data_IF_221141000382
#
_entry.id   IF_221141000382
#
_cell.length_a   1.000
_cell.length_b   1.000
_cell.length_c   1.000
_cell.angle_alpha   90.00
_cell.angle_beta   90.00
_cell.angle_gamma   90.00
#
_symmetry.space_group_name_H-M   'P 1'
#
loop_
_entity.id
_entity.type
_entity.pdbx_description
1 polymer ?
#
# COMPACT_ATOMS: atom_id res chain seq x y z
N UNK A 1 -43.58 42.49 28.94
CA UNK A 1 -43.92 43.80 27.82
C UNK A 1 -45.03 44.94 28.75
N UNK A 2 -44.91 45.53 28.51
CA UNK A 2 -46.33 46.68 29.14
C UNK A 2 -47.57 46.93 28.38
N UNK A 3 -48.80 47.23 28.64
CA UNK A 3 -49.60 47.56 27.78
C UNK A 3 -50.00 48.37 26.48
N UNK A 4 -49.23 49.55 27.10
CA UNK A 4 -49.00 50.44 25.92
C UNK A 4 -48.61 49.50 24.47
N UNK A 5 -46.78 49.21 24.52
CA UNK A 5 -46.74 48.19 23.83
C UNK A 5 -47.26 46.60 23.29
N UNK A 6 -48.14 46.32 23.95
CA UNK A 6 -48.66 45.28 23.41
C UNK A 6 -50.08 45.98 22.51
N UNK A 7 -50.06 47.54 22.50
CA UNK A 7 -51.55 47.44 22.09
C UNK A 7 -50.77 48.16 20.43
N UNK A 8 -49.46 48.63 20.84
CA UNK A 8 -49.31 48.95 19.41
C UNK A 8 -48.53 47.72 18.42
N UNK A 9 -48.44 46.64 19.32
CA UNK A 9 -48.05 44.86 18.49
C UNK A 9 -49.05 44.34 17.64
N UNK A 10 -50.18 44.74 18.12
CA UNK A 10 -51.53 44.24 18.36
C UNK A 10 -51.96 43.87 17.09
N UNK A 11 -51.87 44.74 15.89
CA UNK A 11 -52.21 44.96 14.70
C UNK A 11 -51.22 44.18 13.86
N UNK A 12 -49.89 44.31 13.95
CA UNK A 12 -48.64 43.64 13.49
C UNK A 12 -48.94 42.15 13.66
N UNK A 13 -49.42 41.63 15.03
CA UNK A 13 -49.71 39.89 15.71
C UNK A 13 -50.81 39.53 15.04
N UNK A 14 -51.45 39.96 14.49
CA UNK A 14 -53.20 39.71 13.42
C UNK A 14 -52.80 39.91 12.12
N UNK A 15 -52.20 40.44 11.79
CA UNK A 15 -51.11 40.44 10.19
C UNK A 15 -50.33 39.67 10.28
N UNK A 16 -49.83 38.60 11.41
CA UNK A 16 -48.31 37.96 11.26
C UNK A 16 -47.22 38.12 10.49
N UNK A 17 -47.00 39.60 11.27
CA UNK A 17 -45.82 40.25 10.86
C UNK A 17 -45.00 40.63 12.16
N UNK A 18 -45.23 40.43 12.93
CA UNK A 18 -44.45 40.39 14.22
C UNK A 18 -42.73 39.31 13.88
N UNK A 19 -41.72 39.80 14.28
CA UNK A 19 -40.44 38.96 14.18
C UNK A 19 -40.71 37.84 15.48
N UNK A 20 -40.22 36.88 15.50
CA UNK A 20 -40.02 36.00 16.31
C UNK A 20 -39.51 36.13 18.55
N UNK A 21 -38.78 37.20 17.87
CA UNK A 21 -38.70 37.65 19.54
C UNK A 21 -39.98 38.57 20.41
N UNK A 22 -41.02 39.65 19.31
CA UNK A 22 -41.89 40.44 20.17
C UNK A 22 -43.12 39.16 19.87
N UNK A 23 -43.23 37.98 18.57
CA UNK A 23 -44.13 37.19 18.88
C UNK A 23 -44.29 36.29 20.44
N UNK A 24 -43.08 35.88 21.01
CA UNK A 24 -42.94 35.38 22.30
C UNK A 24 -43.40 36.38 23.43
N UNK A 25 -42.87 37.46 23.44
CA UNK A 25 -43.01 38.53 24.22
C UNK A 25 -44.54 38.90 24.68
N UNK A 26 -45.46 38.86 23.03
CA UNK A 26 -46.52 39.30 22.91
C UNK A 26 -48.03 38.52 23.56
N UNK A 27 -47.44 36.98 23.14
CA UNK A 27 -48.20 35.64 23.75
C UNK A 27 -48.19 35.34 25.09
N UNK A 28 -46.62 35.89 25.70
CA UNK A 28 -47.06 35.73 26.94
C UNK A 28 -47.35 36.92 28.13
N UNK A 29 -47.52 38.06 27.48
CA UNK A 29 -48.23 39.00 27.92
C UNK A 29 -50.07 38.54 28.07
N UNK A 30 -50.29 37.77 26.65
CA UNK A 30 -51.48 37.64 26.57
C UNK A 30 -51.92 36.55 27.24
N UNK A 31 -51.23 35.74 28.20
CA UNK A 31 -51.58 34.39 28.90
C UNK A 31 -51.75 35.08 30.58
N UNK A 32 -50.82 36.50 30.54
CA UNK A 32 -51.19 36.86 32.06
C UNK A 32 -51.65 38.25 32.24
N UNK A 33 -52.71 39.15 31.27
CA UNK A 33 -53.18 40.03 31.10
C UNK A 33 -54.80 40.08 30.64
N UNK A 34 -55.87 40.08 31.33
CA UNK A 34 -56.71 39.61 30.99
C UNK A 34 -57.73 41.16 30.25
N UNK A 35 -56.96 42.10 30.72
CA UNK A 35 -57.53 43.36 29.55
C UNK A 35 -56.96 43.31 28.28
N UNK A 36 -55.74 42.98 28.19
CA UNK A 36 -55.41 43.01 26.77
C UNK A 36 -55.46 40.95 26.09
N UNK A 37 -56.39 40.71 26.85
CA UNK A 37 -57.25 39.51 25.96
C UNK A 37 -58.38 39.85 25.35
N UNK A 38 -59.19 41.02 26.49
CA UNK A 38 -60.33 41.39 26.10
C UNK A 38 -60.23 42.48 24.79
N UNK A 39 -59.09 43.13 24.78
CA UNK A 39 -58.88 43.75 23.33
C UNK A 39 -58.51 42.89 22.43
N UNK A 40 -57.82 42.19 22.18
CA UNK A 40 -57.57 40.65 21.15
C UNK A 40 -58.93 40.41 20.99
N UNK A 41 -59.53 39.43 21.66
CA UNK A 41 -60.86 38.98 21.35
C UNK A 41 -61.83 39.99 20.51
N UNK A 42 -61.80 41.64 21.16
CA UNK A 42 -62.64 42.16 20.35
C UNK A 42 -62.03 42.70 18.89
N UNK A 43 -60.96 42.90 18.54
CA UNK A 43 -60.10 42.96 17.40
C UNK A 43 -60.27 41.62 16.60
N UNK A 44 -60.01 40.45 16.84
CA UNK A 44 -60.02 39.42 16.19
C UNK A 44 -61.37 39.00 16.17
N UNK A 45 -62.59 39.13 16.74
CA UNK A 45 -63.86 38.91 16.65
C UNK A 45 -64.51 40.03 15.11
N UNK A 46 -64.15 41.04 14.91
CA UNK A 46 -64.36 42.50 14.18
C UNK A 46 -63.64 41.85 12.88
N UNK A 47 -62.03 41.59 12.94
CA UNK A 47 -61.59 40.72 11.19
C UNK A 47 -62.22 39.30 11.57
N UNK A 48 -62.80 38.65 11.86
CA UNK A 48 -63.34 37.24 11.43
C UNK A 48 -65.02 38.20 10.72
N UNK A 49 -65.53 39.19 10.93
CA UNK A 49 -66.85 39.91 10.93
C UNK A 49 -66.61 40.29 9.47
N UNK A 50 -65.25 41.07 9.53
CA UNK A 50 -64.91 41.89 7.98
C UNK A 50 -64.76 40.41 7.27
N UNK A 51 -63.86 39.31 7.50
CA UNK A 51 -63.53 38.47 6.79
C UNK A 51 -64.49 37.36 5.97
N UNK A 52 -65.55 37.27 6.58
CA UNK A 52 -66.81 36.51 6.52
C UNK A 52 -67.95 37.53 5.28
N UNK A 53 -67.70 38.85 5.80
CA UNK A 53 -68.63 39.64 4.69
C UNK A 53 -67.95 40.67 3.35
N UNK A 54 -66.63 40.16 3.67
CA UNK A 54 -65.56 41.14 2.42
C UNK A 54 -65.95 40.33 1.15
N UNK A 55 -66.48 40.72 0.43
CA UNK A 55 -66.10 40.15 -0.83
C UNK A 55 -64.82 39.14 -1.26
N UNK A 56 -64.83 38.17 -1.38
CA UNK A 56 -63.58 37.11 -1.48
C UNK A 56 -63.16 37.33 -2.97
N UNK A 57 -62.05 37.07 -3.35
CA UNK A 57 -61.78 37.44 -5.19
C UNK A 57 -60.84 36.16 -5.19
N UNK A 58 -61.75 34.97 -5.42
CA UNK A 58 -60.34 33.99 -5.98
C UNK A 58 -59.55 34.26 -6.85
N UNK A 59 -58.20 33.65 -6.94
CA UNK A 59 -57.36 33.66 -7.58
C UNK A 59 -57.80 32.56 -8.65
N UNK A 60 -57.07 33.28 -9.74
CA UNK A 60 -57.53 32.01 -10.82
C UNK A 60 -56.49 30.99 -11.05
N UNK A 61 -57.23 29.97 -11.29
CA UNK A 61 -56.18 28.49 -11.23
C UNK A 61 -55.16 28.27 -12.11
N UNK A 62 -54.67 29.25 -13.07
CA UNK A 62 -53.77 29.47 -13.95
C UNK A 62 -52.98 30.18 -12.85
N UNK A 63 -52.82 31.05 -12.09
CA UNK A 63 -52.41 31.58 -11.37
C UNK A 63 -51.76 30.73 -9.82
N UNK A 64 -52.18 29.62 -9.74
CA UNK A 64 -51.99 29.02 -8.26
C UNK A 64 -50.59 28.18 -9.04
N UNK A 65 -51.05 27.51 -10.86
CA UNK A 65 -49.69 26.75 -11.13
C UNK A 65 -48.79 27.56 -11.51
N UNK A 66 -48.60 28.58 -12.31
CA UNK A 66 -47.60 29.40 -12.47
C UNK A 66 -46.72 29.95 -10.75
N UNK A 67 -47.27 29.92 -9.99
CA UNK A 67 -47.09 30.18 -8.67
C UNK A 67 -45.97 28.67 -8.58
N UNK A 68 -46.34 27.61 -8.55
CA UNK A 68 -45.94 26.71 -8.44
C UNK A 68 -44.79 25.30 -9.47
N UNK A 69 -44.53 26.19 -10.46
CA UNK A 69 -43.53 26.40 -11.72
C UNK A 69 -42.71 26.82 -10.93
N UNK A 70 -42.77 28.03 -10.86
CA UNK A 70 -41.73 29.12 -10.56
C UNK A 70 -41.05 29.10 -9.08
N UNK A 71 -41.32 28.37 -7.84
CA UNK A 71 -41.19 27.89 -6.83
C UNK A 71 -40.44 26.72 -7.22
N UNK A 72 -38.71 27.56 -6.48
CA UNK A 72 -37.61 26.33 -6.82
C UNK A 72 -37.80 24.99 -6.01
N UNK A 73 -37.92 23.89 -6.76
CA UNK A 73 -38.31 22.81 -6.17
C UNK A 73 -37.10 22.44 -5.38
N UNK A 74 -37.72 22.60 -4.33
CA UNK A 74 -36.80 22.10 -2.63
C UNK A 74 -36.62 20.81 -3.18
N UNK A 75 -35.60 20.22 -2.83
CA UNK A 75 -34.73 18.80 -3.55
C UNK A 75 -34.69 18.85 -2.00
N UNK A 76 -35.87 17.61 -1.39
CA UNK A 76 -35.76 17.51 -0.48
C UNK A 76 -34.54 15.54 -0.60
N UNK A 77 -33.65 16.14 -0.57
CA UNK A 77 -32.65 15.48 -0.81
C UNK A 77 -32.71 14.52 0.71
N UNK A 78 -33.74 13.47 0.31
CA UNK A 78 -33.77 12.59 1.39
C UNK A 78 -32.79 11.59 0.60
N UNK A 79 -32.13 10.78 1.55
CA UNK A 79 -30.52 10.23 0.99
C UNK A 79 -31.81 8.80 0.91
N UNK A 80 -32.09 8.49 -0.77
CA UNK A 80 -32.38 7.04 -1.25
C UNK A 80 -31.58 5.74 -0.33
N UNK A 81 -32.19 4.90 0.02
CA UNK A 81 -31.30 3.83 0.80
C UNK A 81 -30.87 3.70 -0.44
N UNK A 82 -29.43 3.27 -0.44
CA UNK A 82 -28.53 2.47 -1.54
C UNK A 82 -29.43 1.40 -2.06
N UNK A 83 -30.45 0.93 -2.64
CA UNK A 83 -30.89 0.16 -3.01
C UNK A 83 -29.95 -0.81 -3.88
N UNK A 84 -29.42 -2.14 -3.13
CA UNK A 84 -28.97 -2.99 -3.86
C UNK A 84 -29.96 -3.70 -4.84
N UNK A 85 -30.08 -2.85 -6.33
CA UNK A 85 -30.24 -3.45 -7.16
C UNK A 85 -29.00 -3.94 -8.02
N UNK A 86 -29.17 -5.59 -7.72
CA UNK A 86 -28.33 -6.38 -8.55
C UNK A 86 -28.77 -6.35 -9.98
N UNK A 87 -28.75 -5.67 -10.42
CA UNK A 87 -28.73 -5.66 -12.07
C UNK A 87 -27.53 -6.45 -12.34
N UNK A 88 -28.07 -7.72 -13.34
CA UNK A 88 -27.30 -8.66 -13.82
C UNK A 88 -25.84 -7.62 -14.79
N UNK A 89 -25.80 -6.68 -15.02
CA UNK A 89 -24.89 -5.62 -14.95
C UNK A 89 -23.47 -5.59 -14.22
N UNK A 90 -24.27 -5.41 -13.18
CA UNK A 90 -23.40 -5.44 -11.79
C UNK A 90 -22.86 -6.79 -11.62
N UNK A 91 -23.40 -7.56 -12.02
CA UNK A 91 -23.03 -9.35 -11.41
C UNK A 91 -21.52 -9.35 -12.72
N UNK A 92 -21.64 -8.76 -13.57
CA UNK A 92 -20.52 -8.89 -14.90
C UNK A 92 -19.70 -8.05 -14.07
N UNK A 93 -19.78 -6.50 -13.71
CA UNK A 93 -18.28 -6.19 -12.64
C UNK A 93 -17.59 -6.72 -11.62
N UNK A 94 -18.22 -7.70 -10.62
CA UNK A 94 -18.52 -8.06 -9.52
C UNK A 94 -17.22 -9.27 -9.92
N UNK A 95 -17.98 -9.92 -11.15
CA UNK A 95 -17.22 -10.96 -11.37
C UNK A 95 -16.17 -10.67 -11.96
N UNK A 96 -15.97 -9.40 -12.65
CA UNK A 96 -14.65 -8.95 -13.27
C UNK A 96 -13.33 -8.57 -12.10
N UNK A 97 -14.03 -8.07 -10.82
CA UNK A 97 -13.38 -7.43 -9.66
C UNK A 97 -12.95 -9.06 -8.85
N UNK A 98 -14.01 -9.85 -8.74
CA UNK A 98 -13.20 -10.65 -7.87
C UNK A 98 -12.17 -11.77 -8.88
N UNK A 99 -12.31 -11.63 -10.20
CA UNK A 99 -11.08 -12.60 -11.09
C UNK A 99 -10.05 -11.60 -11.17
N UNK A 100 -9.91 -10.30 -10.95
CA UNK A 100 -8.85 -9.40 -10.93
C UNK A 100 -8.04 -9.48 -9.63
N UNK A 101 -9.15 -9.43 -8.09
CA UNK A 101 -8.07 -9.58 -6.98
C UNK A 101 -7.99 -11.05 -6.62
N UNK A 102 -8.05 -12.46 -7.08
CA UNK A 102 -7.99 -13.35 -7.54
C UNK A 102 -6.65 -13.59 -8.08
N UNK A 103 -6.68 -13.20 -9.42
CA UNK A 103 -4.97 -13.14 -9.94
C UNK A 103 -4.35 -12.33 -9.37
N UNK A 104 -4.56 -10.98 -9.04
CA UNK A 104 -3.60 -10.55 -8.26
C UNK A 104 -3.04 -11.08 -7.01
N UNK A 105 -4.21 -11.43 -6.55
CA UNK A 105 -3.48 -12.86 -5.15
C UNK A 105 -2.83 -13.55 -5.45
N UNK A 106 -2.94 -14.17 -6.33
CA UNK A 106 -2.49 -15.57 -7.15
C UNK A 106 -0.80 -14.52 -7.60
N UNK A 107 -0.61 -13.71 -8.36
CA UNK A 107 0.55 -12.97 -8.99
C UNK A 107 1.59 -13.12 -7.20
N UNK A 108 0.81 -11.86 -6.64
CA UNK A 108 1.45 -11.52 -5.32
C UNK A 108 2.25 -12.64 -4.13
N UNK A 109 1.47 -13.80 -4.16
CA UNK A 109 1.62 -14.79 -3.32
C UNK A 109 2.53 -15.69 -4.05
N UNK A 110 2.56 -15.98 -5.81
CA UNK A 110 3.70 -16.64 -6.61
C UNK A 110 5.00 -15.70 -7.03
N UNK A 111 4.91 -14.77 -5.78
CA UNK A 111 6.40 -13.71 -5.95
C UNK A 111 7.61 -14.53 -5.63
N UNK A 112 8.61 -14.92 -6.50
CA UNK A 112 10.14 -15.34 -5.98
C UNK A 112 10.15 -14.71 -4.85
N UNK A 113 11.05 -15.63 -4.08
CA UNK A 113 11.52 -15.14 -2.22
C UNK A 113 12.97 -13.90 -2.87
N UNK A 114 13.13 -13.93 -1.49
CA UNK A 114 14.31 -13.24 -2.19
C UNK A 114 15.23 -13.90 -1.93
N UNK A 115 15.39 -15.29 -1.34
CA UNK A 115 16.57 -16.16 -1.76
C UNK A 115 16.64 -16.65 -3.20
N UNK A 116 15.75 -16.68 -3.72
CA UNK A 116 15.31 -17.00 -4.89
C UNK A 116 15.73 -16.45 -6.43
N UNK A 117 15.68 -14.89 -5.54
CA UNK A 117 16.17 -13.86 -6.81
C UNK A 117 17.93 -13.59 -6.33
N UNK A 118 18.41 -13.68 -5.29
CA UNK A 118 19.82 -14.36 -4.98
C UNK A 118 20.19 -15.70 -5.29
N UNK A 119 19.69 -16.42 -5.78
CA UNK A 119 20.06 -17.69 -7.13
C UNK A 119 20.18 -16.99 -8.11
N UNK A 120 18.82 -16.36 -8.64
CA UNK A 120 19.41 -16.19 -10.09
C UNK A 120 20.24 -15.36 -10.42
N UNK A 121 20.28 -14.66 -9.17
CA UNK A 121 21.43 -13.31 -9.09
C UNK A 121 22.95 -14.25 -9.60
N UNK A 122 23.09 -15.13 -8.29
CA UNK A 122 24.78 -15.82 -8.15
C UNK A 122 24.72 -16.80 -9.49
N UNK A 123 24.08 -17.32 -10.03
CA UNK A 123 23.79 -18.07 -11.67
C UNK A 123 24.03 -16.84 -12.67
N UNK A 124 23.36 -16.05 -12.60
CA UNK A 124 23.27 -14.89 -14.01
C UNK A 124 25.31 -14.52 -13.59
N UNK A 125 25.45 -14.35 -12.98
CA UNK A 125 27.27 -13.76 -12.52
C UNK A 125 28.06 -15.22 -12.46
N UNK A 126 27.43 -16.07 -12.27
CA UNK A 126 28.60 -17.31 -12.75
C UNK A 126 28.48 -17.60 -14.08
N UNK A 127 27.19 -17.22 -15.35
CA UNK A 127 27.36 -17.86 -16.66
C UNK A 127 27.89 -16.59 -17.05
N UNK A 128 27.71 -15.39 -16.64
CA UNK A 128 28.57 -14.12 -16.78
C UNK A 128 30.18 -14.20 -17.22
N UNK A 129 30.36 -14.65 -16.52
CA UNK A 129 31.97 -14.91 -15.89
C UNK A 129 32.61 -15.84 -16.99
N UNK A 130 31.55 -16.81 -17.41
CA UNK A 130 32.05 -17.48 -18.33
C UNK A 130 32.04 -17.30 -19.61
N UNK A 131 31.18 -16.20 -20.44
CA UNK A 131 31.02 -16.07 -21.65
C UNK A 131 31.86 -14.98 -21.99
N UNK A 132 32.62 -14.21 -21.03
CA UNK A 132 33.65 -13.21 -21.84
C UNK A 132 35.41 -13.67 -21.21
N UNK A 133 35.44 -14.98 -21.14
CA UNK A 133 36.75 -15.16 -20.29
C UNK A 133 37.31 -14.33 -19.22
N UNK A 134 36.15 -13.44 -18.31
CA UNK A 134 36.55 -12.65 -17.32
C UNK A 134 36.37 -13.49 -15.93
N UNK A 135 36.56 -14.21 -15.92
CA UNK A 135 36.81 -15.53 -14.60
C UNK A 135 37.30 -14.91 -13.57
N UNK A 136 38.18 -13.75 -13.63
CA UNK A 136 38.42 -13.10 -12.27
C UNK A 136 39.68 -11.77 -12.98
N UNK A 137 39.48 -10.73 -11.89
CA UNK A 137 40.24 -9.78 -12.31
C UNK A 137 41.36 -9.62 -12.06
N UNK A 138 41.50 -11.15 -10.90
CA UNK A 138 43.36 -11.36 -10.59
C UNK A 138 42.71 -12.43 -11.13
N UNK A 139 44.07 -12.53 -12.29
CA UNK A 139 44.22 -14.27 -12.32
C UNK A 139 46.20 -14.58 -11.08
N UNK A 140 45.70 -15.53 -10.21
CA UNK A 140 46.99 -15.73 -9.86
C UNK A 140 46.06 -16.66 -8.52
N UNK A 141 47.17 -17.68 -8.64
CA UNK A 141 46.74 -19.20 -7.40
C UNK A 141 47.85 -18.69 -6.55
N UNK A 142 48.09 -18.03 -5.85
CA UNK A 142 48.67 -17.53 -4.73
C UNK A 142 48.01 -16.67 -4.25
N UNK A 143 47.72 -17.21 -2.42
CA UNK A 143 46.34 -16.20 -1.60
C UNK A 143 47.43 -15.10 -1.10
N UNK A 144 48.85 -14.95 -1.20
CA UNK A 144 49.80 -13.61 -1.10
C UNK A 144 49.30 -12.28 -2.07
N UNK A 145 49.07 -12.55 -3.71
CA UNK A 145 48.69 -11.73 -3.95
C UNK A 145 47.11 -11.30 -4.41
N UNK A 146 46.01 -12.71 -3.73
CA UNK A 146 44.97 -12.55 -4.26
C UNK A 146 43.91 -11.32 -2.83
N UNK A 147 44.36 -11.88 -1.53
CA UNK A 147 43.87 -11.08 -0.43
C UNK A 147 44.76 -9.68 -0.47
N UNK A 148 45.63 -9.31 -0.92
CA UNK A 148 45.94 -8.03 -1.00
C UNK A 148 45.27 -7.11 -1.93
N UNK A 149 45.03 -7.98 -3.10
CA UNK A 149 44.51 -7.06 -4.15
C UNK A 149 42.68 -6.90 -3.76
N UNK A 150 42.30 -7.16 -2.64
CA UNK A 150 40.55 -6.98 -2.38
C UNK A 150 40.82 -5.95 -1.41
N UNK A 151 41.96 -5.59 -0.91
CA UNK A 151 42.29 -5.03 0.24
C UNK A 151 41.90 -3.33 -0.53
N UNK A 152 41.15 -2.28 0.23
CA UNK A 152 40.10 -1.40 -0.07
C UNK A 152 39.17 -1.08 -1.22
N UNK A 153 39.15 -2.30 -1.73
CA UNK A 153 37.50 -2.85 -2.60
C UNK A 153 36.47 -3.36 -1.70
N UNK A 154 36.97 -4.22 -0.53
CA UNK A 154 36.33 -4.54 0.06
C UNK A 154 35.99 -3.96 1.83
N UNK A 155 35.28 -3.65 2.44
CA UNK A 155 34.96 -3.46 4.13
C UNK A 155 35.40 -4.64 4.68
N UNK A 156 35.29 -5.70 4.40
CA UNK A 156 35.82 -7.05 4.75
C UNK A 156 36.83 -7.47 4.05
N UNK A 157 37.41 -8.71 4.54
CA UNK A 157 39.23 -9.95 3.94
C UNK A 157 38.43 -10.90 3.96
N UNK A 158 38.12 -11.43 2.74
CA UNK A 158 37.66 -12.66 2.49
C UNK A 158 38.86 -14.15 2.36
N UNK A 159 38.34 -14.80 3.06
CA UNK A 159 39.44 -15.77 3.57
C UNK A 159 40.03 -17.12 2.14
N UNK A 160 41.08 -16.88 1.51
CA UNK A 160 41.22 -17.49 0.38
C UNK A 160 41.95 -18.17 0.80
N UNK A 161 41.87 -19.53 0.22
CA UNK A 161 42.67 -21.03 0.71
C UNK A 161 43.13 -21.68 -0.87
N UNK A 162 44.22 -22.47 -0.83
CA UNK A 162 45.11 -22.73 -1.54
C UNK A 162 44.63 -24.30 -1.73
N UNK A 163 43.32 -24.77 -2.52
CA UNK A 163 42.98 -25.85 -2.41
C UNK A 163 43.45 -26.81 -3.34
N UNK A 164 44.76 -26.68 -4.04
CA UNK A 164 46.06 -27.40 -5.41
C UNK A 164 46.10 -29.02 -4.99
N UNK A 165 46.44 -29.53 -3.30
CA UNK A 165 46.30 -30.13 -2.85
C UNK A 165 45.12 -31.21 -3.15
N UNK A 166 43.93 -30.65 -2.80
CA UNK A 166 42.98 -31.18 -2.90
C UNK A 166 42.18 -31.40 -3.92
N UNK A 167 42.98 -31.25 -5.51
CA UNK A 167 42.32 -31.52 -7.00
C UNK A 167 41.55 -29.95 -7.32
N UNK A 168 41.88 -28.69 -6.20
CA UNK A 168 40.69 -27.34 -6.80
C UNK A 168 42.33 -26.41 -6.85
N UNK A 169 42.99 -26.02 -7.76
CA UNK A 169 43.10 -25.20 -7.73
C UNK A 169 42.80 -24.39 -7.65
N UNK A 170 43.08 -22.86 -6.87
CA UNK A 170 42.49 -21.51 -6.79
C UNK A 170 43.35 -21.14 -8.10
N UNK A 171 42.30 -20.25 -9.12
CA UNK A 171 42.86 -19.56 -10.33
C UNK A 171 43.01 -17.98 -10.60
N UNK A 172 41.76 -17.17 -9.47
CA UNK A 172 42.07 -16.18 -9.10
C UNK A 172 40.66 -15.59 -8.06
N UNK A 173 40.51 -14.23 -8.03
CA UNK A 173 39.59 -13.44 -7.56
C UNK A 173 38.88 -12.68 -8.35
N UNK A 174 37.70 -12.24 -8.46
CA UNK A 174 36.92 -10.79 -9.07
C UNK A 174 36.05 -10.40 -7.84
N UNK A 175 35.77 -9.26 -7.97
CA UNK A 175 34.82 -8.40 -7.56
C UNK A 175 33.35 -8.28 -7.56
N UNK A 176 32.63 -8.64 -7.23
CA UNK A 176 30.77 -8.39 -8.13
C UNK A 176 29.80 -7.89 -6.98
N UNK A 177 28.75 -7.37 -7.61
CA UNK A 177 27.84 -7.13 -6.78
C UNK A 177 26.35 -7.62 -7.30
N UNK A 178 26.10 -8.12 -6.00
CA UNK A 178 25.06 -9.14 -5.72
C UNK A 178 23.96 -8.76 -4.70
N UNK A 179 22.65 -8.86 -4.70
CA UNK A 179 21.70 -8.10 -3.70
C UNK A 179 21.78 -6.78 -2.81
N UNK A 180 22.30 -5.81 -3.71
CA UNK A 180 22.78 -4.48 -2.78
C UNK A 180 24.13 -4.39 -2.83
N UNK A 181 24.99 -5.24 -2.11
CA UNK A 181 26.34 -5.46 -1.91
C UNK A 181 27.91 -5.81 -2.58
N UNK A 182 29.03 -5.31 -2.43
CA UNK A 182 29.90 -5.90 -2.78
C UNK A 182 29.90 -7.11 -2.20
N UNK A 183 30.58 -8.11 -3.19
CA UNK A 183 30.46 -9.45 -2.60
C UNK A 183 32.22 -9.97 -3.03
N UNK A 184 32.96 -10.79 -2.69
CA UNK A 184 33.91 -11.32 -2.97
C UNK A 184 34.01 -12.62 -3.53
N UNK A 185 34.42 -13.22 -4.96
CA UNK A 185 34.34 -13.99 -5.54
C UNK A 185 35.94 -14.86 -5.60
N UNK A 186 35.55 -16.28 -5.30
CA UNK A 186 37.27 -16.46 -5.27
C UNK A 186 36.61 -18.05 -6.69
N UNK A 187 37.74 -17.81 -7.47
CA UNK A 187 37.46 -19.14 -8.43
C UNK A 187 38.72 -20.11 -8.66
N UNK A 188 37.49 -21.43 -8.35
CA UNK A 188 38.59 -21.69 -8.70
C UNK A 188 38.25 -23.43 -9.26
N UNK A 189 38.83 -24.11 -9.75
CA UNK A 189 38.86 -24.89 -10.81
C UNK A 189 39.10 -26.66 -10.52
N UNK A 190 38.44 -27.34 -11.05
CA UNK A 190 38.20 -28.48 -11.16
C UNK A 190 37.99 -29.82 -12.68
N UNK A 191 39.49 -29.81 -13.33
CA UNK A 191 39.34 -29.77 -14.33
C UNK A 191 38.76 -28.52 -15.51
N UNK A 192 37.97 -28.59 -16.12
CA UNK A 192 37.68 -27.87 -17.01
C UNK A 192 36.44 -27.20 -16.63
N UNK A 193 36.05 -27.25 -15.74
CA UNK A 193 34.82 -26.56 -14.96
C UNK A 193 34.91 -25.32 -13.62
N UNK A 194 35.11 -24.70 -13.45
CA UNK A 194 35.18 -23.32 -12.76
C UNK A 194 34.01 -23.63 -11.52
N UNK A 195 34.66 -22.95 -10.82
CA UNK A 195 33.27 -23.44 -9.46
C UNK A 195 33.75 -21.96 -8.68
N UNK A 196 32.83 -20.62 -8.64
CA UNK A 196 32.83 -19.98 -8.29
C UNK A 196 32.16 -19.64 -7.23
N UNK A 197 33.29 -19.39 -5.93
CA UNK A 197 32.99 -18.99 -4.86
C UNK A 197 32.41 -17.87 -4.75
N UNK A 198 31.31 -17.23 -3.99
CA UNK A 198 31.09 -16.07 -3.53
C UNK A 198 30.89 -16.37 -2.08
N UNK A 199 31.82 -14.84 -1.06
CA UNK A 199 32.26 -14.78 0.03
C UNK A 199 31.64 -13.47 0.48
N UNK A 200 30.70 -13.04 1.29
CA UNK A 200 30.50 -12.16 2.20
C UNK A 200 29.94 -12.20 3.86
N UNK A 201 30.19 -11.05 4.35
CA UNK A 201 29.65 -11.04 5.76
C UNK A 201 27.99 -11.32 5.92
N UNK A 202 27.75 -12.57 6.38
CA UNK A 202 25.87 -13.09 6.48
C UNK A 202 25.58 -12.57 8.53
N UNK A 203 24.57 -12.90 8.29
CA UNK A 203 23.70 -12.76 9.48
C UNK A 203 24.24 -14.38 10.39
N UNK A 204 24.90 -14.09 11.32
CA UNK A 204 25.36 -15.25 12.49
C UNK A 204 24.28 -16.40 12.44
N UNK A 205 24.17 -17.32 12.30
CA UNK A 205 23.53 -18.57 12.13
C UNK A 205 23.69 -19.90 11.35
N UNK A 206 24.28 -20.64 12.49
CA UNK A 206 24.54 -22.08 11.62
C UNK A 206 23.77 -22.75 10.43
N UNK A 207 23.67 -22.07 9.72
CA UNK A 207 22.85 -22.80 8.14
C UNK A 207 23.60 -23.73 7.63
N UNK A 208 22.88 -25.54 7.75
CA UNK A 208 22.95 -26.39 7.42
C UNK A 208 23.46 -26.49 5.98
N UNK A 209 24.62 -27.32 5.23
CA UNK A 209 24.55 -27.22 4.05
C UNK A 209 23.42 -27.71 3.10
N UNK A 210 22.78 -26.57 2.30
CA UNK A 210 21.84 -26.64 1.45
C UNK A 210 22.06 -26.75 0.11
N UNK A 211 22.03 -27.83 -0.35
CA UNK A 211 22.03 -28.09 -1.83
C UNK A 211 21.23 -27.35 -2.76
N UNK A 212 21.14 -26.25 -3.60
CA UNK A 212 20.26 -26.29 -4.78
C UNK A 212 20.61 -26.62 -6.07
N UNK A 213 19.85 -27.14 -6.65
CA UNK A 213 20.04 -27.05 -8.30
C UNK A 213 19.13 -26.42 -8.99
N UNK A 214 19.39 -25.39 -9.75
CA UNK A 214 18.81 -24.72 -10.74
C UNK A 214 19.61 -24.25 -12.33
N UNK A 215 18.64 -24.33 -13.09
CA UNK A 215 19.26 -24.51 -14.80
C UNK A 215 20.37 -24.94 -14.96
N UNK A 216 20.50 -26.14 -14.23
CA UNK A 216 21.78 -27.57 -14.33
C UNK A 216 22.89 -26.87 -14.22
N UNK A 217 23.03 -25.79 -13.24
CA UNK A 217 24.35 -25.34 -12.01
C UNK A 217 23.48 -26.31 -10.52
N UNK A 218 24.40 -26.84 -9.78
CA UNK A 218 25.06 -26.63 -8.63
C UNK A 218 25.16 -25.65 -7.71
N UNK A 219 24.53 -25.39 -6.95
CA UNK A 219 24.52 -24.63 -5.78
C UNK A 219 25.10 -25.22 -4.43
N UNK A 220 25.63 -24.51 -3.49
CA UNK A 220 25.84 -24.89 -2.13
C UNK A 220 25.75 -23.65 -1.21
N UNK A 221 25.22 -23.89 -0.62
CA UNK A 221 24.97 -22.78 0.58
C UNK A 221 25.95 -23.46 2.26
N UNK A 222 26.45 -22.16 2.88
CA UNK A 222 27.23 -22.79 4.23
C UNK A 222 27.43 -21.12 4.62
N UNK A 223 27.77 -21.34 5.95
CA UNK A 223 27.62 -20.33 6.76
C UNK A 223 28.95 -20.43 7.50
N UNK A 224 29.83 -19.83 8.07
CA UNK A 224 31.33 -19.91 8.69
C UNK A 224 32.43 -18.93 9.23
N UNK A 225 31.98 -18.89 10.47
CA UNK A 225 32.94 -17.68 10.92
C UNK A 225 32.57 -16.66 10.87
N UNK A 226 31.33 -16.15 10.73
CA UNK A 226 30.34 -15.11 10.47
C UNK A 226 30.54 -14.49 8.89
N UNK A 227 30.89 -15.49 8.36
CA UNK A 227 30.96 -15.17 6.61
C UNK A 227 29.87 -16.41 6.03
N UNK A 228 29.12 -15.75 4.88
CA UNK A 228 28.45 -16.77 4.01
C UNK A 228 29.27 -17.02 2.76
N UNK A 229 28.94 -18.34 2.83
CA UNK A 229 30.03 -18.70 1.12
C UNK A 229 28.48 -19.56 0.32
N UNK A 230 28.55 -19.31 -1.16
CA UNK A 230 28.03 -19.84 -1.53
C UNK A 230 29.16 -20.37 -2.96
N UNK A 231 28.92 -21.98 -3.18
CA UNK A 231 29.71 -22.46 -4.30
C UNK A 231 28.93 -22.51 -5.48
N UNK A 232 28.98 -22.33 -6.86
CA UNK A 232 28.19 -22.31 -8.12
C UNK A 232 29.23 -23.05 -8.71
N UNK A 233 28.72 -23.84 -9.41
CA UNK A 233 29.46 -24.68 -10.74
C UNK A 233 28.69 -25.67 -11.48
N UNK A 234 28.81 -26.14 -12.60
CA UNK A 234 28.46 -27.10 -13.53
C UNK A 234 29.18 -28.58 -13.19
N UNK A 235 29.73 -28.57 -11.94
CA UNK A 235 30.39 -30.00 -11.51
C UNK A 235 29.27 -30.91 -10.99
N UNK A 236 29.41 -31.87 -11.20
CA UNK A 236 28.34 -33.02 -10.55
C UNK A 236 28.29 -32.33 -9.28
N UNK A 237 27.36 -33.50 -8.36
CA UNK A 237 26.78 -32.29 -7.14
C UNK A 237 27.91 -33.55 -6.10
N UNK A 238 27.81 -34.59 -6.74
CA UNK A 238 28.85 -35.11 -5.36
C UNK A 238 30.56 -34.73 -5.21
N UNK A 239 31.09 -34.12 -6.47
CA UNK A 239 32.30 -33.55 -6.94
C UNK A 239 32.14 -32.11 -5.90
N UNK A 240 30.88 -31.45 -5.94
CA UNK A 240 30.73 -30.07 -5.70
C UNK A 240 31.10 -30.39 -4.33
N UNK A 241 30.31 -31.10 -3.56
CA UNK A 241 30.21 -31.57 -1.78
C UNK A 241 31.70 -31.56 -1.72
N UNK A 242 32.22 -32.68 -2.36
CA UNK A 242 33.73 -32.50 -2.24
C UNK A 242 34.51 -31.43 -1.86
N UNK A 243 34.28 -30.35 -3.01
CA UNK A 243 34.94 -29.11 -2.77
C UNK A 243 34.64 -28.09 -1.60
N UNK A 244 33.25 -28.28 -1.66
CA UNK A 244 33.04 -27.32 -0.10
C UNK A 244 33.11 -28.31 1.02
N UNK A 245 33.65 -29.70 0.94
CA UNK A 245 34.30 -29.75 2.34
C UNK A 245 35.80 -30.01 2.39
N UNK A 246 36.41 -30.38 1.34
CA UNK A 246 37.81 -29.31 1.88
C UNK A 246 37.99 -27.98 1.91
N UNK A 247 36.96 -27.25 1.32
CA UNK A 247 37.28 -25.14 1.55
C UNK A 247 36.87 -25.47 3.26
N UNK A 248 35.71 -25.98 3.63
CA UNK A 248 35.58 -25.71 4.84
C UNK A 248 36.25 -26.75 5.77
N UNK A 249 36.81 -27.27 5.52
CA UNK A 249 38.35 -28.14 6.72
C UNK A 249 39.35 -26.94 6.96
N UNK A 250 39.77 -25.72 6.03
CA UNK A 250 40.74 -24.90 6.14
C UNK A 250 40.38 -23.61 6.69
N UNK A 251 38.72 -23.54 6.30
CA UNK A 251 37.91 -22.24 7.05
C UNK A 251 38.01 -22.58 8.31
#
# INVERSE_FOLDING_TARGET
MDHQKFMELLPAYLDQELGVADLLALEQHLDSCSACQSEFSTLNTTRERLKKHAPYFFAPDHLAQRITMSLPRHRTDTPSPIGWNLNWMNAGAVLVAVLALAWSGAVYLNQPSSQDRLVEELISSHVRSLQVDHLSDVVSSDRHTVKPWFNGKLDFSPPVFDLSSSGFPLVGGRLDYLNGRTVAVLVYRHNQHPINVYVWPGKTGATDLRLQEHQGYHLIRWTKDGMEYWAVSDLATNELESFVGALRAQV
#
